data_IF_659476940704
#
_entry.id   IF_659476940704
#
_cell.length_a   1.000
_cell.length_b   1.000
_cell.length_c   1.000
_cell.angle_alpha   90.00
_cell.angle_beta   90.00
_cell.angle_gamma   90.00
#
_symmetry.space_group_name_H-M   'P 1'
#
loop_
_entity.id
_entity.type
_entity.pdbx_description
1 polymer ?
#
# COMPACT_ATOMS: atom_id res chain seq x y z
N UNK A 1 5.23 14.56 -6.79
CA UNK A 1 5.76 13.41 -7.60
C UNK A 1 4.51 12.27 -7.30
N UNK A 2 4.51 11.07 -8.29
CA UNK A 2 3.72 9.76 -8.30
C UNK A 2 4.47 8.83 -7.94
N UNK A 3 3.37 7.68 -7.11
CA UNK A 3 3.88 6.38 -6.96
C UNK A 3 2.44 5.61 -7.32
N UNK A 4 3.07 4.93 -8.39
CA UNK A 4 2.30 3.53 -8.96
C UNK A 4 2.62 1.92 -8.07
N UNK A 5 1.04 2.11 -6.98
CA UNK A 5 0.81 0.66 -6.83
C UNK A 5 -0.05 -0.40 -7.62
N UNK A 6 0.62 -1.20 -8.32
CA UNK A 6 0.31 -2.12 -8.92
C UNK A 6 -0.33 -3.58 -8.13
N UNK A 7 -1.27 -4.14 -8.12
CA UNK A 7 -1.90 -4.82 -6.90
C UNK A 7 -2.61 -6.52 -7.59
N UNK A 8 -2.38 -7.45 -7.24
CA UNK A 8 -3.26 -8.51 -7.42
C UNK A 8 -4.16 -8.69 -6.10
N UNK A 9 -5.39 -8.95 -6.10
CA UNK A 9 -6.22 -8.71 -5.01
C UNK A 9 -6.65 -10.76 -5.33
N UNK A 10 -6.61 -11.40 -4.15
CA UNK A 10 -6.92 -12.74 -3.31
C UNK A 10 -7.56 -12.94 -2.32
N UNK A 11 -8.05 -14.03 -2.13
CA UNK A 11 -9.33 -14.19 -1.02
C UNK A 11 -8.68 -14.00 0.21
N UNK A 12 -7.40 -14.50 0.37
CA UNK A 12 -6.65 -14.36 1.65
C UNK A 12 -5.99 -12.83 1.80
N UNK A 13 -5.71 -11.77 0.57
CA UNK A 13 -5.25 -10.79 1.19
C UNK A 13 -4.74 -10.00 -0.08
N UNK A 14 -4.45 -9.30 -0.15
CA UNK A 14 -3.69 -8.10 -1.39
C UNK A 14 -2.66 -8.02 -1.16
N UNK A 15 -1.72 -8.47 -2.18
CA UNK A 15 -0.38 -7.94 -2.64
C UNK A 15 -0.08 -7.24 -3.74
N UNK A 16 0.63 -6.18 -3.53
CA UNK A 16 1.19 -5.24 -4.78
C UNK A 16 2.51 -5.29 -5.01
N UNK A 17 3.30 -4.32 -6.01
CA UNK A 17 4.37 -4.00 -6.03
C UNK A 17 4.43 -2.14 -6.13
N UNK A 18 5.31 -1.61 -5.62
CA UNK A 18 5.24 -0.29 -5.61
C UNK A 18 6.14 0.13 -6.55
N UNK A 19 5.88 1.13 -7.13
CA UNK A 19 6.87 2.25 -8.30
C UNK A 19 6.90 3.20 -7.84
N UNK A 20 8.21 4.03 -8.22
CA UNK A 20 8.44 5.80 -8.34
C UNK A 20 9.10 5.46 -9.85
N UNK A 21 8.97 6.23 -10.72
CA UNK A 21 9.36 6.46 -11.89
C UNK A 21 9.55 5.56 -12.69
N UNK A 22 8.59 4.49 -12.90
CA UNK A 22 8.35 3.06 -13.44
C UNK A 22 10.31 1.93 -12.60
N UNK A 23 10.59 2.70 -11.59
CA UNK A 23 11.53 1.98 -10.66
C UNK A 23 10.96 1.36 -9.37
N UNK A 24 11.20 0.11 -9.59
CA UNK A 24 10.73 -0.78 -8.26
C UNK A 24 11.26 -0.24 -6.94
N UNK A 25 10.39 0.15 -5.99
CA UNK A 25 10.75 0.33 -4.72
C UNK A 25 10.52 -0.59 -3.38
N UNK A 26 9.68 -1.23 -3.42
CA UNK A 26 8.92 -2.73 -2.99
C UNK A 26 7.85 -3.14 -3.06
N UNK A 27 7.33 -4.36 -2.80
CA UNK A 27 6.02 -5.17 -2.21
C UNK A 27 5.25 -4.31 -1.09
N UNK A 28 4.71 -4.41 -1.35
CA UNK A 28 3.32 -3.69 -0.44
C UNK A 28 2.08 -5.21 -0.08
N UNK A 29 1.82 -5.32 1.03
CA UNK A 29 0.76 -6.67 1.52
C UNK A 29 -0.56 -5.60 2.24
N UNK A 30 -1.52 -6.11 2.28
CA UNK A 30 -2.54 -5.20 2.72
C UNK A 30 -4.01 -6.49 2.93
N UNK A 31 -5.04 -6.28 3.24
CA UNK A 31 -6.16 -6.91 4.01
C UNK A 31 -6.53 -7.27 2.77
N UNK A 32 -7.61 -8.61 2.28
CA UNK A 32 -8.38 -9.00 0.97
C UNK A 32 -9.43 -7.70 0.53
N UNK A 33 -10.17 -7.46 -0.43
CA UNK A 33 -11.02 -6.47 -0.94
C UNK A 33 -12.48 -7.52 -0.17
N UNK A 34 -12.67 -6.46 0.71
CA UNK A 34 -14.61 -6.84 1.11
C UNK A 34 -15.21 -5.34 1.06
N UNK A 35 -15.16 -4.82 -0.50
CA UNK A 35 -16.26 -4.00 -0.59
C UNK A 35 -15.73 -2.52 0.29
N UNK A 36 -14.32 -1.96 0.24
CA UNK A 36 -13.99 -0.91 0.99
C UNK A 36 -14.64 -1.30 2.86
N UNK A 37 -14.78 -2.59 3.25
CA UNK A 37 -15.47 -2.13 4.74
C UNK A 37 -14.21 -2.25 5.91
N UNK A 38 -15.15 -1.34 6.75
CA UNK A 38 -14.32 -0.56 7.76
C UNK A 38 -13.40 -1.93 8.27
N UNK A 39 -11.79 -1.59 8.65
CA UNK A 39 -11.01 -2.51 9.44
C UNK A 39 -10.24 -3.91 8.64
N UNK A 40 -11.39 -4.55 7.98
CA UNK A 40 -11.63 -5.91 7.31
C UNK A 40 -10.94 -5.84 5.71
N UNK A 41 -10.84 -4.41 5.22
CA UNK A 41 -10.48 -4.29 3.54
C UNK A 41 -9.51 -4.24 3.39
N UNK A 42 -8.71 -3.84 2.42
CA UNK A 42 -8.03 -2.89 1.32
C UNK A 42 -8.52 -2.11 1.12
N UNK A 43 -8.34 -0.97 0.88
CA UNK A 43 -8.85 0.55 0.12
C UNK A 43 -9.11 0.55 -1.18
N UNK A 44 -10.17 1.25 -1.73
CA UNK A 44 -10.39 1.25 -3.38
C UNK A 44 -9.03 1.29 -4.08
N UNK A 45 -8.96 0.66 -5.40
CA UNK A 45 -8.41 1.57 -6.53
C UNK A 45 -8.56 2.99 -6.77
N UNK A 46 -7.72 3.66 -6.60
CA UNK A 46 -8.08 5.17 -7.18
C UNK A 46 -6.38 5.99 -6.62
N UNK A 47 -6.63 7.26 -6.73
CA UNK A 47 -5.79 7.90 -6.84
C UNK A 47 -5.49 9.55 -5.27
N UNK A 48 -4.86 8.25 -4.73
CA UNK A 48 -4.86 9.33 -3.28
C UNK A 48 -3.43 10.26 -3.05
N UNK A 49 -3.93 11.26 -2.19
CA UNK A 49 -2.73 11.96 -1.55
C UNK A 49 -2.09 11.28 -0.49
N UNK A 50 -0.83 11.30 -0.33
CA UNK A 50 0.36 10.97 0.68
C UNK A 50 0.96 11.94 1.24
N UNK A 51 0.78 12.01 2.30
CA UNK A 51 1.70 12.97 3.45
C UNK A 51 2.39 12.02 4.40
N UNK A 52 3.70 12.64 4.72
CA UNK A 52 4.36 11.86 5.97
C UNK A 52 4.00 12.36 7.50
N UNK A 53 3.91 11.53 8.48
CA UNK A 53 3.18 11.79 9.43
C UNK A 53 4.12 11.48 10.31
N UNK A 54 4.17 11.84 11.98
CA UNK A 54 4.55 11.51 13.49
C UNK A 54 4.19 11.13 14.03
N UNK A 55 4.21 9.73 14.49
CA UNK A 55 3.03 9.49 15.83
C UNK A 55 4.42 8.73 17.32
N UNK A 56 3.82 9.00 18.14
CA UNK A 56 4.83 8.06 19.18
C UNK A 56 4.74 6.45 18.58
N UNK A 57 3.68 6.47 18.48
CA UNK A 57 3.46 4.28 18.18
C UNK A 57 3.94 4.39 17.27
N UNK A 58 3.66 5.09 16.15
CA UNK A 58 4.35 4.56 14.44
C UNK A 58 5.68 5.00 14.13
N UNK A 59 5.84 6.14 15.13
CA UNK A 59 7.17 6.68 14.00
C UNK A 59 6.63 7.43 13.06
N UNK A 60 7.85 8.08 12.47
CA UNK A 60 7.49 7.98 10.82
C UNK A 60 7.08 7.10 9.88
N UNK A 61 5.55 7.34 9.10
CA UNK A 61 5.08 6.95 8.45
C UNK A 61 4.19 7.98 7.41
N UNK A 62 3.57 6.99 6.61
CA UNK A 62 2.63 7.86 5.95
C UNK A 62 1.24 7.39 5.97
N UNK A 63 0.40 8.57 5.56
CA UNK A 63 -1.07 8.91 5.57
C UNK A 63 -1.66 8.78 3.98
N UNK A 64 -2.27 7.81 4.10
CA UNK A 64 -3.44 8.37 2.44
C UNK A 64 -4.62 9.00 2.98
N UNK A 65 -4.52 9.98 2.41
CA UNK A 65 -5.40 11.17 2.78
C UNK A 65 -6.78 10.81 1.71
N UNK A 66 -8.13 11.22 2.06
CA UNK A 66 -9.31 11.41 1.09
C UNK A 66 -9.67 10.19 0.79
N UNK A 67 -9.33 8.79 1.51
CA UNK A 67 -9.72 7.48 1.60
C UNK A 67 -11.52 7.61 1.42
N UNK A 68 -12.40 7.48 0.39
CA UNK A 68 -13.99 7.35 0.48
C UNK A 68 -14.02 6.61 1.44
N UNK A 69 -14.95 7.18 2.55
CA UNK A 69 -15.63 6.36 3.34
C UNK A 69 -14.99 5.72 4.62
N UNK A 70 -13.56 6.04 4.35
CA UNK A 70 -12.46 5.52 5.63
C UNK A 70 -11.51 6.60 6.14
N UNK A 71 -11.44 6.36 7.23
CA UNK A 71 -9.87 7.38 7.68
C UNK A 71 -8.99 6.75 8.51
N UNK A 72 -7.98 7.18 8.66
CA UNK A 72 -6.78 6.89 9.26
C UNK A 72 -6.24 5.74 8.86
N UNK A 73 -6.36 5.53 7.37
CA UNK A 73 -5.39 5.17 6.26
C UNK A 73 -3.98 5.02 6.96
N UNK A 74 -3.35 4.31 7.09
CA UNK A 74 -1.48 4.52 6.76
C UNK A 74 -0.90 4.01 6.00
N UNK A 75 0.62 3.97 5.94
CA UNK A 75 1.26 3.00 5.23
C UNK A 75 2.60 2.97 6.28
N UNK A 76 2.22 1.61 6.87
CA UNK A 76 3.05 1.74 8.13
C UNK A 76 4.12 0.05 7.79
N UNK A 77 5.11 0.06 8.83
CA UNK A 77 5.49 -1.43 8.74
C UNK A 77 5.00 -2.84 9.85
N UNK A 78 4.36 -3.47 8.87
CA UNK A 78 3.84 -4.83 9.21
C UNK A 78 4.36 -6.11 8.34
N UNK A 79 4.65 -7.29 8.49
CA UNK A 79 4.93 -8.44 7.70
C UNK A 79 3.58 -9.60 7.55
N UNK A 80 2.69 -9.34 7.93
CA UNK A 80 1.35 -10.31 7.88
C UNK A 80 0.18 -9.55 8.21
N UNK A 81 -0.60 -9.04 7.09
CA UNK A 81 -1.41 -8.20 7.00
C UNK A 81 -2.70 -8.46 8.04
N UNK A 82 -3.09 -9.97 7.81
CA UNK A 82 -4.30 -10.19 8.84
C UNK A 82 -4.16 -9.86 10.18
N UNK A 83 -2.94 -9.92 10.48
CA UNK A 83 -2.63 -10.25 11.98
C UNK A 83 -2.52 -8.64 12.66
N UNK A 84 -1.58 -7.82 11.89
CA UNK A 84 -1.43 -6.40 12.07
C UNK A 84 -1.85 -5.28 11.40
N UNK A 85 -2.78 -5.51 10.51
CA UNK A 85 -3.41 -4.40 9.38
C UNK A 85 -5.13 -4.02 9.64
N UNK A 86 -5.44 -2.81 9.95
CA UNK A 86 -6.64 -2.81 9.98
C UNK A 86 -7.70 -2.20 8.56
N UNK A 87 -6.94 -2.69 7.67
CA UNK A 87 -7.42 -1.80 5.94
C UNK A 87 -6.11 -0.76 5.69
N UNK A 88 -4.92 -0.81 6.50
CA UNK A 88 -3.97 -0.14 6.11
C UNK A 88 -3.19 -0.63 5.10
N UNK A 89 -1.86 -0.43 4.31
CA UNK A 89 -0.89 -0.64 3.96
C UNK A 89 0.09 -0.93 4.25
N UNK A 90 1.01 -2.24 4.19
CA UNK A 90 2.30 -2.48 4.77
C UNK A 90 3.40 -2.61 3.68
N UNK A 91 4.67 -1.98 3.24
CA UNK A 91 5.24 -2.35 2.63
C UNK A 91 6.47 -3.18 3.23
N UNK A 92 6.61 -4.33 2.16
CA UNK A 92 7.67 -5.13 2.86
C UNK A 92 8.95 -5.41 1.49
N UNK A 93 9.96 -6.25 2.05
CA UNK A 93 11.22 -6.28 1.00
C UNK A 93 11.30 -7.77 -0.06
N UNK A 94 10.36 -8.79 0.40
CA UNK A 94 10.14 -10.04 0.25
C UNK A 94 8.44 -10.17 0.57
N UNK A 95 8.11 -10.69 -0.16
CA UNK A 95 6.60 -11.63 -0.50
C UNK A 95 6.97 -12.91 0.50
N UNK A 96 6.07 -13.26 1.00
CA UNK A 96 6.02 -14.61 1.87
C UNK A 96 5.03 -15.40 1.45
N UNK A 97 4.02 -14.97 0.69
CA UNK A 97 2.50 -15.54 0.81
C UNK A 97 1.59 -14.44 0.67
N UNK A 98 0.42 -14.97 0.46
CA UNK A 98 -0.22 -14.09 0.43
C UNK A 98 -0.65 -13.10 1.69
N UNK A 99 -0.90 -11.56 1.68
CA UNK A 99 -0.85 -10.93 2.60
C UNK A 99 0.17 -11.13 3.76
N UNK A 100 1.23 -11.41 2.95
CA UNK A 100 2.51 -11.56 4.08
C UNK A 100 3.74 -11.80 3.45
N UNK A 101 4.81 -10.91 3.99
CA UNK A 101 5.82 -10.70 3.67
C UNK A 101 6.82 -10.30 4.59
N UNK A 102 8.30 -10.26 4.68
CA UNK A 102 9.38 -9.92 5.58
C UNK A 102 10.35 -8.52 5.48
N UNK A 103 10.62 -7.78 6.16
CA UNK A 103 11.63 -7.21 6.20
C UNK A 103 11.07 -5.65 5.98
N UNK A 104 9.77 -5.46 6.17
CA UNK A 104 8.54 -4.05 6.26
C UNK A 104 9.35 -3.03 7.17
N UNK A 105 10.26 -2.76 7.73
CA UNK A 105 10.76 -1.70 8.71
C UNK A 105 11.50 -1.25 7.40
N UNK A 106 12.69 -2.34 6.41
CA UNK A 106 13.85 -1.84 5.78
C UNK A 106 13.06 -1.29 5.03
N UNK A 107 11.88 -1.98 4.02
CA UNK A 107 11.11 -1.03 3.07
C UNK A 107 10.58 -0.11 2.84
N UNK A 108 9.98 0.23 4.37
CA UNK A 108 9.35 1.52 4.77
C UNK A 108 10.83 2.43 5.37
N UNK A 109 11.87 2.47 5.71
CA UNK A 109 12.68 2.80 5.69
C UNK A 109 13.26 3.85 4.48
N UNK A 110 13.23 2.92 3.43
CA UNK A 110 13.31 3.04 1.77
C UNK A 110 12.46 4.13 1.17
N UNK A 111 11.34 3.77 1.44
CA UNK A 111 10.03 4.32 0.78
C UNK A 111 10.17 5.78 1.51
N UNK A 112 10.18 5.76 2.83
CA UNK A 112 10.64 7.25 3.47
C UNK A 112 11.41 8.51 3.47
N UNK A 113 12.72 7.76 2.78
CA UNK A 113 14.13 8.37 2.55
C UNK A 113 13.52 8.75 0.77
N UNK A 114 12.51 8.18 0.15
CA UNK A 114 12.37 8.45 -1.65
C UNK A 114 11.21 9.88 -1.16
N UNK A 115 10.61 9.74 -0.35
CA UNK A 115 9.71 10.89 0.23
C UNK A 115 10.53 12.12 0.41
N UNK A 116 11.40 12.35 1.48
CA UNK A 116 12.06 12.70 1.79
C UNK A 116 13.04 13.46 0.94
N UNK A 117 13.61 13.05 -0.12
CA UNK A 117 14.45 13.60 -1.20
C UNK A 117 13.60 14.34 -2.31
N UNK A 118 12.10 13.92 -2.04
CA UNK A 118 10.91 14.69 -3.14
C UNK A 118 10.45 15.30 -2.57
N UNK A 119 10.43 15.93 -1.35
CA UNK A 119 9.32 16.35 -0.64
C UNK A 119 10.02 18.03 -0.83
N UNK A 120 11.43 17.98 -0.92
CA UNK A 120 12.13 19.83 -1.47
C UNK A 120 11.18 20.46 -2.48
N UNK A 121 10.65 19.83 -2.96
CA UNK A 121 9.97 20.52 -4.65
C UNK A 121 8.76 20.95 -4.16
N UNK A 122 8.11 21.26 -2.88
CA UNK A 122 6.99 21.15 -2.50
C UNK A 122 5.39 20.70 -3.55
N UNK A 123 5.51 20.02 -4.19
CA UNK A 123 5.22 19.40 -5.02
C UNK A 123 4.63 18.11 -4.16
N UNK A 124 2.86 18.18 -4.55
CA UNK A 124 1.92 16.80 -3.80
C UNK A 124 2.84 15.47 -4.23
N UNK A 125 1.89 14.57 -2.93
CA UNK A 125 2.89 13.31 -3.43
C UNK A 125 1.65 12.65 -3.49
N UNK A 126 1.24 11.89 -4.41
CA UNK A 126 0.57 11.17 -4.80
C UNK A 126 0.73 9.58 -4.96
N UNK A 127 0.05 9.02 -4.38
CA UNK A 127 -0.49 7.44 -4.87
C UNK A 127 -1.52 6.91 -5.49
N UNK A 128 -0.84 6.10 -6.75
CA UNK A 128 -2.34 5.55 -7.55
C UNK A 128 -1.95 4.13 -7.61
N UNK A 129 -3.07 3.69 -7.36
CA UNK A 129 -3.31 2.45 -6.93
C UNK A 129 -4.58 1.85 -8.06
N UNK A 130 -3.81 0.69 -8.82
CA UNK A 130 -4.33 -0.54 -9.85
C UNK A 130 -4.73 -1.52 -9.67
N UNK A 131 -5.10 -2.31 -9.63
CA UNK A 131 -5.42 -3.85 -9.20
C UNK A 131 -5.82 -4.10 -10.65
N UNK A 132 -4.70 -5.53 -10.94
CA UNK A 132 -5.26 -6.38 -11.89
C UNK A 132 -6.59 -6.66 -12.28
N UNK A 133 -7.26 -6.59 -13.33
CA UNK A 133 -8.36 -6.97 -13.39
C UNK A 133 -8.16 -8.45 -14.36
N UNK A 134 -8.62 -9.20 -13.62
CA UNK A 134 -9.10 -10.76 -13.91
C UNK A 134 -10.26 -10.58 -14.41
N UNK A 135 -9.78 -10.45 -15.93
CA UNK A 135 -10.76 -11.11 -17.18
C UNK A 135 -11.13 -12.75 -17.03
N UNK A 136 -11.93 -13.14 -16.58
CA UNK A 136 -12.42 -14.89 -16.24
C UNK A 136 -12.35 -14.95 -17.85
N UNK A 137 -11.39 -15.35 -18.28
CA UNK A 137 -11.22 -16.02 -19.57
C UNK A 137 -12.61 -17.27 -19.66
N UNK A 138 -13.35 -17.14 -20.06
CA UNK A 138 -14.96 -17.87 -20.42
C UNK A 138 -13.81 -18.75 -21.26
N UNK A 139 -13.76 -20.18 -21.03
CA UNK A 139 -12.61 -21.21 -21.23
C UNK A 139 -13.78 -21.91 -22.03
N UNK A 140 -13.83 -21.66 -23.63
CA UNK A 140 -14.15 -22.48 -24.71
C UNK A 140 -13.17 -22.31 -25.65
N UNK A 141 -12.30 -23.24 -25.45
CA UNK A 141 -11.71 -23.63 -26.71
C UNK A 141 -11.55 -25.64 -26.29
#
# INVERSE_FOLDING_TARGET
MELQLLRNQFEGGTNGALFYQRKFICFMIELPWKENAQNISCIPDGRYELALWFTSRFKHHLVVKNVPGRSGILVHAANNASKELRGCLAPVTHLTGIGTGILSRKALDKLLLIFERCRKKKEPMILTITSAVFCNGDGNY
#
